data_IF_121734127295
#
_entry.id   IF_121734127295
#
_cell.length_a   1.000
_cell.length_b   1.000
_cell.length_c   1.000
_cell.angle_alpha   90.00
_cell.angle_beta   90.00
_cell.angle_gamma   90.00
#
_symmetry.space_group_name_H-M   'P 1'
#
loop_
_entity.id
_entity.type
_entity.pdbx_description
1 polymer ?
#
# COMPACT_ATOMS: atom_id res chain seq x y z
N UNK A 1 -20.78 -4.49 -8.14
CA UNK A 1 -22.29 -3.73 -9.05
C UNK A 1 -23.48 -5.11 -9.39
N UNK A 2 -24.28 -4.76 -8.34
CA UNK A 2 -25.59 -5.28 -8.51
C UNK A 2 -27.11 -4.91 -7.68
N UNK A 3 -27.17 -3.53 -6.86
CA UNK A 3 -27.94 -3.56 -6.62
C UNK A 3 -29.32 -2.51 -7.05
N UNK A 4 -28.81 -1.83 -8.12
CA UNK A 4 -29.93 -1.43 -8.98
C UNK A 4 -29.99 -1.86 -10.18
N UNK A 5 -31.03 -2.46 -10.96
CA UNK A 5 -30.82 -2.78 -12.50
C UNK A 5 -31.87 -1.51 -13.23
N UNK A 6 -31.05 -1.02 -14.29
CA UNK A 6 -31.83 -0.03 -14.87
C UNK A 6 -31.91 -0.78 -16.50
N UNK A 7 -33.23 -0.02 -17.18
CA UNK A 7 -33.27 -0.34 -18.28
C UNK A 7 -32.73 0.09 -19.35
N UNK A 8 -32.20 0.29 -20.19
CA UNK A 8 -31.87 1.56 -21.03
C UNK A 8 -32.75 1.79 -22.39
N UNK A 9 -33.89 0.98 -23.17
CA UNK A 9 -34.87 0.89 -23.62
C UNK A 9 -35.88 2.09 -23.03
N UNK A 10 -36.35 2.18 -21.77
CA UNK A 10 -37.33 2.37 -21.53
C UNK A 10 -36.54 4.12 -20.89
N UNK A 11 -35.59 4.10 -20.28
CA UNK A 11 -34.38 4.97 -19.62
C UNK A 11 -34.81 5.46 -18.09
N UNK A 12 -35.70 4.11 -17.50
CA UNK A 12 -35.53 4.05 -16.15
C UNK A 12 -35.27 2.86 -15.43
N UNK A 13 -34.90 2.92 -13.80
CA UNK A 13 -34.72 1.67 -13.21
C UNK A 13 -35.74 0.91 -13.17
N UNK A 14 -35.53 -0.32 -13.03
CA UNK A 14 -36.90 -1.45 -12.45
C UNK A 14 -36.87 -1.91 -11.04
N UNK A 15 -35.72 -1.87 -10.34
CA UNK A 15 -35.38 -1.69 -9.25
C UNK A 15 -35.96 -0.75 -8.33
N UNK A 16 -36.61 -0.72 -7.21
CA UNK A 16 -36.36 0.11 -6.24
C UNK A 16 -35.38 0.36 -5.72
N UNK A 17 -35.01 1.62 -5.26
CA UNK A 17 -33.67 2.06 -4.40
C UNK A 17 -33.46 0.75 -3.25
N UNK A 18 -32.65 0.56 -2.88
CA UNK A 18 -32.54 -0.95 -1.78
C UNK A 18 -31.96 -0.01 -0.52
N UNK A 19 -31.68 1.36 -0.30
CA UNK A 19 -31.84 2.31 0.67
C UNK A 19 -33.32 3.27 1.03
N UNK A 20 -33.79 3.03 2.19
CA UNK A 20 -34.50 3.33 2.27
C UNK A 20 -34.99 4.77 2.50
N UNK A 21 -35.85 5.36 3.22
CA UNK A 21 -35.43 7.00 3.09
C UNK A 21 -35.16 7.38 4.84
N UNK A 22 -35.08 6.32 5.85
CA UNK A 22 -34.23 6.16 6.74
C UNK A 22 -32.52 6.53 6.60
N UNK A 23 -32.81 5.25 5.47
CA UNK A 23 -31.15 5.03 5.31
C UNK A 23 -30.27 6.06 4.44
N UNK A 24 -30.94 6.76 4.01
CA UNK A 24 -30.74 8.17 3.00
C UNK A 24 -30.36 9.19 4.41
N UNK A 25 -31.49 9.21 5.74
CA UNK A 25 -31.39 10.22 6.50
C UNK A 25 -29.64 9.86 7.39
N UNK A 26 -29.71 8.56 7.58
CA UNK A 26 -28.20 8.28 8.53
C UNK A 26 -27.44 8.71 7.64
N UNK A 27 -27.05 9.21 6.48
CA UNK A 27 -26.27 9.48 5.68
C UNK A 27 -26.46 11.57 5.26
N UNK A 28 -27.03 11.93 6.04
CA UNK A 28 -27.35 13.86 5.49
C UNK A 28 -28.52 13.74 4.66
N UNK A 29 -28.61 12.89 3.77
CA UNK A 29 -29.40 12.67 2.21
C UNK A 29 -31.02 12.56 2.18
N UNK A 30 -31.42 12.73 3.42
CA UNK A 30 -32.95 12.69 3.89
C UNK A 30 -33.81 12.77 2.32
N UNK A 31 -33.74 14.12 1.70
CA UNK A 31 -34.45 14.71 0.56
C UNK A 31 -34.03 13.78 -0.65
N UNK A 32 -32.97 12.64 -0.56
CA UNK A 32 -33.12 11.51 -1.91
C UNK A 32 -33.71 10.35 -1.37
N UNK A 33 -34.22 9.87 -0.62
CA UNK A 33 -34.59 8.70 0.08
C UNK A 33 -36.17 9.04 -0.11
N UNK A 34 -36.89 9.90 -0.71
CA UNK A 34 -38.32 10.05 -1.13
C UNK A 34 -38.51 9.54 -2.44
N UNK A 35 -37.00 9.68 -3.72
CA UNK A 35 -37.54 9.24 -4.99
C UNK A 35 -36.31 7.77 -4.73
N UNK A 36 -37.51 7.15 -4.92
CA UNK A 36 -37.30 5.12 -4.62
C UNK A 36 -36.37 5.22 -5.99
N UNK A 37 -36.41 5.73 -7.50
CA UNK A 37 -35.76 5.78 -8.28
C UNK A 37 -34.57 6.44 -8.68
N UNK A 38 -33.84 7.30 -7.51
CA UNK A 38 -32.77 8.62 -7.85
C UNK A 38 -31.35 8.02 -7.92
N UNK A 39 -30.81 7.81 -9.02
CA UNK A 39 -29.91 7.43 -9.34
C UNK A 39 -28.80 8.03 -9.18
N UNK A 40 -27.58 8.11 -7.91
CA UNK A 40 -26.70 8.93 -8.00
C UNK A 40 -26.93 10.48 -8.01
N UNK A 41 -27.97 10.70 -7.25
CA UNK A 41 -28.85 12.06 -6.77
C UNK A 41 -28.99 12.84 -7.94
N UNK A 42 -29.46 11.76 -8.98
CA UNK A 42 -29.28 12.48 -10.27
C UNK A 42 -28.14 13.62 -11.20
N UNK A 43 -27.23 12.70 -10.14
CA UNK A 43 -26.00 13.87 -11.08
C UNK A 43 -24.45 13.01 -11.67
N UNK A 44 -25.12 11.80 -12.19
CA UNK A 44 -23.91 10.72 -13.27
C UNK A 44 -22.82 11.43 -13.11
N UNK A 45 -22.70 12.35 -13.46
CA UNK A 45 -21.05 13.57 -13.80
C UNK A 45 -20.37 13.62 -12.43
N UNK A 46 -21.20 14.20 -11.57
CA UNK A 46 -20.37 14.53 -10.70
C UNK A 46 -20.09 12.73 -9.67
N UNK A 47 -20.71 12.55 -9.16
CA UNK A 47 -21.08 11.37 -8.49
C UNK A 47 -20.89 9.64 -9.32
N UNK A 48 -20.02 8.98 -8.45
CA UNK A 48 -20.46 7.47 -9.28
C UNK A 48 -20.94 6.38 -8.15
N UNK A 49 -21.82 5.32 -8.09
CA UNK A 49 -22.09 4.31 -7.29
C UNK A 49 -21.28 3.19 -7.80
N UNK A 50 -20.29 3.30 -6.97
CA UNK A 50 -19.15 1.30 -6.76
C UNK A 50 -19.82 0.38 -6.19
N UNK A 51 -20.65 0.58 -5.01
CA UNK A 51 -21.06 -0.42 -4.28
C UNK A 51 -22.69 -1.28 -5.00
N UNK A 52 -23.41 0.04 -5.79
CA UNK A 52 -24.97 0.07 -5.92
C UNK A 52 -25.65 1.01 -5.03
N UNK A 53 -25.42 1.22 -4.14
CA UNK A 53 -26.23 1.12 -2.95
C UNK A 53 -26.05 3.04 -2.16
N UNK A 54 -24.72 3.25 -2.57
CA UNK A 54 -24.83 5.01 -2.33
C UNK A 54 -23.66 5.67 -3.66
N UNK A 55 -24.51 6.86 -3.83
CA UNK A 55 -23.59 7.94 -4.67
C UNK A 55 -22.57 8.71 -3.93
N UNK A 56 -21.39 8.35 -4.16
CA UNK A 56 -20.19 8.89 -3.79
C UNK A 56 -19.53 9.68 -4.79
N UNK A 57 -19.34 11.15 -4.44
CA UNK A 57 -18.40 11.88 -4.87
C UNK A 57 -16.98 11.60 -5.96
N UNK A 58 -16.95 11.76 -7.06
CA UNK A 58 -15.51 11.46 -7.68
C UNK A 58 -14.24 11.48 -6.71
N UNK A 59 -14.26 12.71 -6.27
CA UNK A 59 -13.08 13.25 -5.25
C UNK A 59 -13.24 12.48 -3.94
N UNK A 60 -14.52 11.95 -3.44
CA UNK A 60 -14.32 11.06 -2.35
C UNK A 60 -14.12 9.65 -2.28
N UNK A 61 -13.94 9.20 -3.68
CA UNK A 61 -13.23 7.78 -3.88
C UNK A 61 -11.65 8.05 -3.07
N UNK A 62 -11.23 9.12 -3.21
CA UNK A 62 -9.82 9.30 -2.75
C UNK A 62 -9.81 9.86 -1.72
N UNK A 63 -10.95 10.03 -1.02
CA UNK A 63 -11.00 10.23 0.54
C UNK A 63 -11.35 9.44 1.19
N UNK A 64 -12.11 8.48 0.87
CA UNK A 64 -12.62 7.42 1.81
C UNK A 64 -11.64 5.98 1.77
N UNK A 65 -10.35 5.96 0.75
CA UNK A 65 -9.10 5.67 0.92
C UNK A 65 -8.12 5.98 2.41
N UNK A 66 -8.97 6.88 2.89
CA UNK A 66 -8.35 7.23 4.07
C UNK A 66 -8.99 8.09 5.09
N UNK A 67 -9.47 7.44 5.62
CA UNK A 67 -9.83 7.87 7.33
C UNK A 67 -11.77 8.35 7.07
N UNK A 68 -12.35 6.91 7.28
CA UNK A 68 -13.70 7.13 7.79
C UNK A 68 -14.70 6.38 7.94
N UNK A 69 -13.90 5.14 8.40
CA UNK A 69 -15.38 4.02 8.56
C UNK A 69 -16.40 4.77 9.64
N UNK A 70 -17.64 5.26 9.21
CA UNK A 70 -18.32 5.22 9.91
C UNK A 70 -19.52 4.22 10.86
N UNK A 71 -19.73 4.06 11.48
CA UNK A 71 -20.08 3.27 12.45
C UNK A 71 -21.84 2.85 11.66
N UNK A 72 -21.91 1.27 12.29
CA UNK A 72 -23.39 1.34 12.42
C UNK A 72 -23.05 0.07 13.23
N UNK A 73 -23.79 -0.04 14.68
CA UNK A 73 -23.70 -0.94 15.46
C UNK A 73 -23.64 -1.96 15.78
N UNK A 74 -23.48 -2.96 17.10
CA UNK A 74 -23.89 -3.95 17.57
C UNK A 74 -23.27 -3.73 18.76
N UNK A 75 -24.37 -3.78 20.12
CA UNK A 75 -23.31 -3.76 21.42
C UNK A 75 -23.47 -5.01 22.19
N UNK A 76 -21.78 -4.84 22.70
CA UNK A 76 -21.39 -5.74 24.15
C UNK A 76 -20.33 -4.88 24.16
N UNK A 77 -20.23 -4.72 26.08
CA UNK A 77 -19.20 -3.60 26.42
C UNK A 77 -17.44 -4.00 26.35
N UNK A 78 -17.40 -2.72 26.90
CA UNK A 78 -16.56 -2.34 27.44
C UNK A 78 -15.17 -1.65 27.18
N UNK A 79 -14.96 -0.35 27.33
CA UNK A 79 -14.36 0.76 26.90
C UNK A 79 -13.07 1.07 25.83
N UNK A 80 -13.83 2.31 25.19
CA UNK A 80 -13.05 2.68 24.25
C UNK A 80 -11.82 3.78 24.61
N UNK A 81 -10.66 3.59 24.19
CA UNK A 81 -9.55 4.76 24.40
C UNK A 81 -9.69 5.04 22.72
N UNK A 82 -10.03 6.64 22.36
CA UNK A 82 -9.70 7.16 21.55
C UNK A 82 -8.79 8.11 21.43
N UNK A 83 -7.40 7.62 20.48
CA UNK A 83 -6.47 8.41 20.27
C UNK A 83 -6.62 8.62 19.04
N UNK A 84 -7.02 10.67 18.99
CA UNK A 84 -6.68 11.54 17.53
C UNK A 84 -5.58 11.64 17.34
N UNK A 85 -4.84 11.31 16.10
CA UNK A 85 -3.48 11.77 15.88
C UNK A 85 -3.87 12.08 14.54
N UNK A 86 -4.47 13.45 13.74
CA UNK A 86 -3.67 14.26 13.16
C UNK A 86 -4.23 15.89 13.25
N UNK A 87 -2.83 16.97 13.38
CA UNK A 87 -2.82 17.95 13.10
C UNK A 87 -3.07 18.76 11.89
N UNK A 88 -4.11 18.54 11.54
CA UNK A 88 -4.54 19.52 10.05
C UNK A 88 -6.24 19.02 9.60
N UNK A 89 -6.73 19.87 10.49
CA UNK A 89 -8.62 20.75 10.24
C UNK A 89 -8.69 21.38 11.66
N UNK A 90 -8.26 22.33 12.30
CA UNK A 90 -8.92 23.12 12.89
C UNK A 90 -8.90 24.51 12.51
N UNK A 91 -9.57 25.05 11.25
CA UNK A 91 -9.75 26.34 10.93
C UNK A 91 -11.37 26.42 10.32
N UNK A 92 -12.27 26.17 11.38
CA UNK A 92 -13.54 26.20 10.78
C UNK A 92 -14.65 26.23 12.13
N UNK A 93 -14.63 25.77 13.65
CA UNK A 93 -15.28 25.96 14.20
C UNK A 93 -14.85 26.59 15.43
N UNK A 94 -15.19 28.05 15.84
CA UNK A 94 -15.28 29.08 16.85
C UNK A 94 -15.72 28.32 18.24
N UNK A 95 -15.73 28.03 19.27
CA UNK A 95 -16.22 28.03 20.31
C UNK A 95 -16.59 27.04 21.09
N UNK A 96 -16.02 26.35 22.48
CA UNK A 96 -15.95 25.59 23.22
C UNK A 96 -15.20 24.30 22.86
N UNK A 97 -14.17 23.69 23.66
CA UNK A 97 -13.98 23.29 24.62
C UNK A 97 -12.79 24.03 25.62
N UNK A 98 -12.77 24.40 26.68
CA UNK A 98 -11.88 24.71 27.51
C UNK A 98 -11.90 23.59 28.38
N UNK A 99 -10.86 23.05 28.65
CA UNK A 99 -10.09 22.34 29.87
C UNK A 99 -10.01 20.96 29.93
N UNK A 100 -9.19 19.99 29.30
CA UNK A 100 -8.81 19.01 30.15
C UNK A 100 -6.89 19.01 29.38
N UNK A 101 -6.27 20.00 30.30
CA UNK A 101 -4.87 19.19 29.76
C UNK A 101 -3.85 18.95 31.07
N UNK A 102 -4.33 17.72 31.18
CA UNK A 102 -3.31 17.44 32.77
C UNK A 102 -2.16 16.12 31.95
N UNK A 103 -1.23 17.26 32.52
CA UNK A 103 0.69 16.75 32.18
C UNK A 103 0.57 14.64 31.54
N UNK A 104 0.77 14.47 30.32
CA UNK A 104 1.64 13.60 29.62
C UNK A 104 2.41 13.32 28.58
N UNK A 105 2.15 14.58 28.29
CA UNK A 105 2.66 14.81 26.76
C UNK A 105 4.87 14.81 26.47
N UNK A 106 5.38 14.38 28.05
CA UNK A 106 6.71 14.60 28.16
C UNK A 106 7.32 13.40 28.02
N UNK A 107 6.84 12.37 28.06
CA UNK A 107 7.50 10.53 27.67
C UNK A 107 7.25 9.85 26.58
N UNK A 108 6.30 10.21 26.07
CA UNK A 108 6.23 9.39 24.74
C UNK A 108 6.96 10.35 23.49
N UNK A 109 7.41 11.44 23.81
CA UNK A 109 8.17 12.08 22.58
C UNK A 109 9.91 11.10 22.55
N UNK A 110 9.63 10.63 23.10
CA UNK A 110 11.14 9.55 23.40
C UNK A 110 11.74 8.15 22.74
N UNK A 111 10.46 7.69 22.12
CA UNK A 111 10.72 6.70 21.64
C UNK A 111 9.74 6.63 20.35
N UNK A 112 10.37 7.75 19.28
CA UNK A 112 9.97 7.97 18.28
C UNK A 112 11.53 7.76 17.26
N UNK A 113 12.90 7.01 17.75
CA UNK A 113 13.68 6.65 17.19
C UNK A 113 14.38 5.51 16.67
N UNK A 114 13.91 5.54 15.38
CA UNK A 114 14.26 4.30 14.64
C UNK A 114 14.06 2.95 14.98
N UNK A 115 12.74 2.74 14.80
CA UNK A 115 12.89 0.99 14.42
C UNK A 115 12.91 1.19 12.81
N UNK A 116 13.26 0.77 12.09
CA UNK A 116 14.22 0.56 10.69
C UNK A 116 13.15 -0.70 10.22
N UNK A 117 12.49 0.10 9.03
CA UNK A 117 10.66 -0.81 8.41
C UNK A 117 11.20 -1.90 7.86
N UNK A 118 12.61 -2.77 7.70
CA UNK A 118 13.14 -3.69 7.05
C UNK A 118 14.37 -4.35 7.67
N UNK A 119 14.00 -4.93 8.58
CA UNK A 119 15.12 -6.18 9.07
C UNK A 119 14.83 -7.80 7.90
N UNK A 120 15.25 -7.21 6.53
CA UNK A 120 15.08 -8.65 5.72
C UNK A 120 13.68 -9.28 5.79
N UNK A 121 12.64 -8.87 5.00
CA UNK A 121 11.22 -9.55 4.84
C UNK A 121 11.48 -10.71 4.37
N UNK A 122 10.86 -11.82 4.57
CA UNK A 122 10.70 -13.43 3.83
C UNK A 122 10.30 -14.04 4.39
N UNK A 123 10.06 -15.46 3.39
CA UNK A 123 9.35 -16.09 3.61
C UNK A 123 9.53 -17.72 3.68
N UNK A 124 9.16 -18.70 4.03
CA UNK A 124 9.55 -20.06 4.55
C UNK A 124 9.41 -20.70 3.40
N UNK A 125 10.61 -22.33 3.12
CA UNK A 125 10.27 -22.73 2.39
C UNK A 125 9.61 -23.42 1.63
N UNK A 126 9.03 -23.81 0.99
CA UNK A 126 7.84 -24.28 0.06
C UNK A 126 7.00 -22.74 -0.68
N UNK A 127 6.88 -21.87 -0.59
CA UNK A 127 6.44 -20.66 -0.62
C UNK A 127 6.79 -20.80 -2.46
N UNK A 128 5.78 -20.99 -3.23
CA UNK A 128 6.26 -20.51 -4.82
C UNK A 128 5.99 -18.99 -5.22
N UNK A 129 7.21 -19.20 -6.51
CA UNK A 129 7.09 -17.74 -6.67
C UNK A 129 6.88 -17.91 -8.36
N UNK A 130 6.30 -17.12 -8.90
CA UNK A 130 6.24 -17.00 -10.47
C UNK A 130 7.08 -16.36 -11.39
N UNK A 131 8.14 -17.81 -11.89
CA UNK A 131 8.94 -17.72 -12.15
C UNK A 131 8.73 -18.07 -14.28
N UNK A 132 9.28 -17.40 -15.04
CA UNK A 132 8.93 -17.42 -16.65
C UNK A 132 9.15 -18.80 -16.78
N UNK A 133 9.60 -19.74 -15.94
CA UNK A 133 9.59 -21.54 -16.04
C UNK A 133 8.48 -22.13 -15.63
N UNK A 134 7.70 -21.28 -14.83
CA UNK A 134 6.52 -21.75 -13.62
C UNK A 134 6.84 -21.72 -12.49
N UNK A 135 5.90 -22.12 -11.89
CA UNK A 135 6.04 -21.93 -9.99
C UNK A 135 7.24 -22.87 -9.66
N UNK A 136 8.12 -22.23 -8.97
CA UNK A 136 9.34 -22.62 -8.15
C UNK A 136 9.35 -22.10 -6.93
N UNK A 137 10.03 -23.20 -5.93
CA UNK A 137 10.06 -23.04 -4.06
C UNK A 137 11.01 -21.76 -4.48
N UNK A 138 10.66 -20.95 -3.02
CA UNK A 138 11.66 -19.61 -2.97
C UNK A 138 13.46 -19.99 -2.38
N UNK A 139 13.20 -21.18 -2.26
CA UNK A 139 14.40 -21.52 -1.62
C UNK A 139 15.44 -21.85 -3.03
N UNK A 140 14.69 -22.70 -3.92
CA UNK A 140 15.55 -23.01 -5.05
C UNK A 140 15.55 -21.98 -6.14
N UNK A 141 15.14 -20.70 -5.96
CA UNK A 141 15.24 -19.73 -6.33
C UNK A 141 16.83 -18.97 -6.87
N UNK A 142 17.35 -19.10 -7.98
CA UNK A 142 18.90 -18.57 -7.82
C UNK A 142 19.35 -17.44 -8.94
N UNK A 143 19.81 -16.93 -8.57
CA UNK A 143 20.41 -15.19 -9.61
C UNK A 143 20.59 -15.61 -10.40
N UNK A 144 19.99 -14.67 -11.55
CA UNK A 144 19.96 -14.87 -13.41
C UNK A 144 18.47 -15.21 -13.70
N UNK A 145 17.85 -15.88 -12.73
CA UNK A 145 16.38 -16.53 -13.18
C UNK A 145 15.50 -15.59 -13.17
N UNK A 146 14.57 -15.38 -14.17
CA UNK A 146 13.73 -14.18 -14.10
C UNK A 146 12.46 -14.56 -13.62
N UNK A 147 11.57 -13.49 -12.82
CA UNK A 147 10.39 -13.86 -12.12
C UNK A 147 9.92 -12.63 -12.92
N UNK A 148 8.61 -12.83 -12.46
CA UNK A 148 7.33 -11.71 -12.90
C UNK A 148 7.34 -10.95 -11.98
N UNK A 149 7.79 -9.53 -12.33
CA UNK A 149 8.12 -7.90 -11.74
C UNK A 149 6.93 -7.04 -12.22
N UNK A 150 5.72 -6.32 -11.55
CA UNK A 150 5.22 -4.99 -11.31
C UNK A 150 5.86 -3.74 -11.04
N UNK A 151 6.03 -3.35 -11.55
CA UNK A 151 6.11 -1.52 -11.06
C UNK A 151 5.09 -0.53 -10.77
N UNK A 152 4.67 -0.95 -9.61
CA UNK A 152 3.30 -0.52 -9.17
C UNK A 152 2.96 1.08 -9.25
N UNK A 153 4.23 1.76 -9.39
CA UNK A 153 3.66 3.48 -10.23
C UNK A 153 3.96 3.85 -11.21
N UNK A 154 4.20 3.05 -12.46
CA UNK A 154 3.84 3.04 -14.06
C UNK A 154 2.76 2.25 -14.11
N UNK A 155 2.49 0.82 -13.17
CA UNK A 155 1.73 -0.14 -13.62
C UNK A 155 2.08 -1.06 -14.71
N UNK A 156 3.86 -1.10 -15.00
CA UNK A 156 4.36 -1.93 -16.11
C UNK A 156 4.77 -3.17 -15.36
N UNK A 157 4.69 -4.52 -16.16
CA UNK A 157 4.92 -6.06 -15.47
C UNK A 157 5.96 -6.45 -16.90
N UNK A 158 7.02 -6.83 -16.39
CA UNK A 158 7.94 -7.12 -17.21
C UNK A 158 8.64 -8.51 -16.03
N UNK A 159 9.31 -9.17 -16.87
CA UNK A 159 9.83 -10.31 -16.46
C UNK A 159 11.37 -9.63 -15.72
N UNK A 160 11.51 -9.86 -14.72
CA UNK A 160 13.02 -9.47 -14.12
C UNK A 160 14.00 -10.48 -13.47
N UNK A 161 15.57 -9.90 -13.77
CA UNK A 161 16.15 -11.22 -13.13
C UNK A 161 16.31 -11.23 -11.40
N UNK A 162 16.55 -12.30 -11.09
CA UNK A 162 17.39 -12.15 -9.64
C UNK A 162 18.49 -11.92 -9.78
N UNK A 163 19.13 -10.80 -8.86
CA UNK A 163 20.24 -10.20 -8.57
C UNK A 163 21.02 -10.99 -7.30
N UNK A 164 20.01 -11.17 -6.26
CA UNK A 164 20.63 -11.70 -5.21
C UNK A 164 19.65 -12.39 -4.14
N UNK A 165 19.94 -13.31 -3.33
CA UNK A 165 19.12 -14.55 -2.50
C UNK A 165 19.66 -14.27 -1.18
N UNK A 166 18.90 -14.45 -0.50
CA UNK A 166 19.40 -14.44 1.10
C UNK A 166 18.49 -15.69 2.23
N UNK A 167 19.57 -16.05 2.91
CA UNK A 167 18.44 -17.45 3.65
C UNK A 167 18.83 -16.72 5.71
N UNK A 168 17.54 -16.29 6.02
CA UNK A 168 17.56 -16.20 7.11
C UNK A 168 17.03 -16.82 8.61
N UNK A 169 17.74 -16.59 9.36
CA UNK A 169 17.59 -18.60 10.53
C UNK A 169 16.72 -17.49 11.73
N UNK A 170 16.22 -18.47 12.21
CA UNK A 170 15.17 -18.01 13.73
C UNK A 170 14.27 -16.67 13.05
N UNK A 171 13.64 -16.56 12.63
CA UNK A 171 12.75 -15.41 11.84
C UNK A 171 11.31 -15.81 12.66
N UNK A 172 10.63 -14.88 13.29
CA UNK A 172 8.66 -15.33 13.76
C UNK A 172 8.04 -15.74 12.21
N UNK A 173 7.56 -16.33 12.53
CA UNK A 173 6.50 -16.56 11.37
C UNK A 173 5.25 -16.14 11.07
N UNK A 174 4.62 -15.66 10.49
CA UNK A 174 2.82 -15.36 10.80
C UNK A 174 2.26 -16.26 9.29
N UNK A 175 1.04 -16.69 10.05
CA UNK A 175 0.21 -17.35 8.36
C UNK A 175 -0.80 -16.40 8.56
N UNK A 176 -0.82 -16.20 6.89
CA UNK A 176 -2.09 -15.23 6.22
C UNK A 176 -2.80 -16.47 5.86
N UNK A 177 -4.17 -16.27 5.34
CA UNK A 177 -4.51 -17.13 5.02
C UNK A 177 -5.91 -15.82 3.71
N UNK A 178 -5.88 -16.12 2.46
CA UNK A 178 -6.45 -15.14 1.74
C UNK A 178 -7.55 -16.23 1.21
N UNK A 179 -8.55 -15.00 0.59
CA UNK A 179 -9.48 -16.63 -0.13
C UNK A 179 -9.92 -15.00 -1.53
N UNK A 180 -9.82 -16.39 -2.88
CA UNK A 180 -10.33 -15.88 -3.81
C UNK A 180 -11.66 -15.51 -3.96
N UNK A 181 -11.78 -14.56 -5.57
CA UNK A 181 -13.85 -14.60 -5.30
C UNK A 181 -14.79 -15.69 -5.87
N UNK A 182 -13.93 -17.02 -6.19
CA UNK A 182 -14.46 -18.24 -6.34
C UNK A 182 -14.34 -19.06 -5.52
N UNK A 183 -13.80 -18.09 -4.17
CA UNK A 183 -14.27 -19.07 -3.05
C UNK A 183 -12.85 -19.99 -2.33
N UNK A 184 -11.56 -19.81 -3.64
CA UNK A 184 -10.21 -20.92 -3.30
C UNK A 184 -10.05 -20.23 -1.96
N UNK A 185 -9.72 -20.84 -0.94
CA UNK A 185 -8.40 -20.29 0.37
C UNK A 185 -6.98 -20.85 -0.07
N UNK A 186 -6.02 -20.16 0.06
CA UNK A 186 -4.91 -20.03 -0.08
C UNK A 186 -4.21 -19.58 1.51
N UNK A 187 -3.25 -20.51 2.16
CA UNK A 187 -2.28 -19.73 2.92
C UNK A 187 -0.86 -19.50 2.53
N UNK A 188 -0.26 -18.56 2.94
CA UNK A 188 1.27 -17.72 3.28
C UNK A 188 1.79 -18.06 4.31
N UNK A 189 3.20 -17.72 4.26
CA UNK A 189 4.10 -18.28 5.31
C UNK A 189 4.77 -16.85 5.30
N UNK A 190 4.90 -15.98 6.17
CA UNK A 190 6.18 -14.67 5.78
C UNK A 190 6.21 -14.28 7.24
N UNK A 191 7.56 -13.61 7.51
CA UNK A 191 8.28 -13.09 8.80
C UNK A 191 7.30 -11.74 9.05
N UNK A 192 7.13 -11.06 10.07
CA UNK A 192 6.93 -9.97 10.59
C UNK A 192 6.31 -8.60 10.10
N UNK A 193 7.34 -8.68 9.47
CA UNK A 193 7.56 -7.23 8.62
C UNK A 193 7.49 -7.64 7.18
N UNK A 194 7.31 -8.36 6.10
CA UNK A 194 7.08 -8.48 5.05
C UNK A 194 5.97 -7.85 4.25
N UNK A 195 6.54 -6.96 3.20
CA UNK A 195 5.34 -6.43 2.72
C UNK A 195 4.38 -6.48 1.94
N UNK A 196 3.13 -6.55 1.79
CA UNK A 196 2.40 -7.09 1.17
C UNK A 196 1.30 -5.74 0.02
N UNK A 197 1.44 -5.84 -1.27
CA UNK A 197 0.59 -4.68 -1.69
C UNK A 197 -1.33 -5.16 -1.08
N UNK A 198 -1.57 -4.02 -0.27
CA UNK A 198 -2.83 -4.16 -0.17
C UNK A 198 -3.60 -3.03 -1.27
N UNK A 199 -5.09 -3.19 -1.50
CA UNK A 199 -5.75 -2.73 -2.66
C UNK A 199 -5.88 -1.34 -1.91
N UNK A 200 -5.80 0.04 -2.89
CA UNK A 200 -6.27 1.37 -1.83
C UNK A 200 -5.73 1.27 -0.45
N UNK A 201 -4.57 0.90 -0.01
CA UNK A 201 -3.50 0.79 1.04
C UNK A 201 -2.53 1.48 0.25
N UNK A 202 -2.05 0.27 -0.74
CA UNK A 202 -0.53 0.25 -0.81
C UNK A 202 0.03 -1.09 -0.04
N UNK A 203 1.78 -0.67 0.00
CA UNK A 203 2.48 -1.34 0.83
C UNK A 203 2.26 -1.41 2.71
N UNK A 204 1.83 -2.78 2.78
CA UNK A 204 1.53 -3.25 4.73
C UNK A 204 2.02 -4.32 5.00
N UNK A 205 3.38 -3.79 6.04
CA UNK A 205 4.02 -5.08 6.57
C UNK A 205 2.86 -6.39 6.97
N UNK A 206 3.28 -7.42 7.49
CA UNK A 206 2.62 -8.50 7.69
C UNK A 206 1.85 -8.38 9.17
N UNK A 207 2.33 -7.53 9.83
CA UNK A 207 1.49 -7.56 11.23
C UNK A 207 0.96 -6.27 10.87
N UNK A 208 0.53 -5.60 9.92
CA UNK A 208 0.16 -4.11 10.06
C UNK A 208 -1.02 -4.60 9.04
N UNK A 209 -1.34 -5.71 8.16
CA UNK A 209 -2.43 -6.14 7.71
C UNK A 209 -3.84 -6.49 8.40
N UNK A 210 -4.75 -6.49 7.95
CA UNK A 210 -6.27 -6.65 9.04
C UNK A 210 -7.19 -7.33 8.07
N UNK A 211 -7.42 -8.34 8.50
CA UNK A 211 -8.81 -8.79 8.41
C UNK A 211 -9.99 -8.48 7.39
N UNK A 212 -10.32 -9.04 6.38
CA UNK A 212 -11.10 -8.25 4.91
C UNK A 212 -9.91 -7.28 3.90
N UNK A 213 -9.08 -6.94 4.56
CA UNK A 213 -7.95 -6.14 3.60
C UNK A 213 -7.69 -7.54 2.11
N UNK A 214 -7.56 -5.90 1.06
CA UNK A 214 -7.55 -7.40 -0.75
C UNK A 214 -6.29 -6.94 -0.64
N UNK A 215 -5.41 -7.86 -0.88
CA UNK A 215 -4.23 -8.15 -1.93
C UNK A 215 -4.58 -8.19 -3.20
N UNK A 216 -4.02 -8.10 -3.71
CA UNK A 216 -3.97 -8.54 -5.41
C UNK A 216 -3.37 -9.06 -6.31
N UNK A 217 -3.52 -9.96 -7.10
CA UNK A 217 -2.36 -10.91 -7.70
C UNK A 217 -2.16 -10.14 -9.07
N UNK A 218 -1.49 -10.94 -9.59
CA UNK A 218 -0.81 -10.79 -11.37
C UNK A 218 -1.32 -9.80 -12.39
N UNK A 219 -2.88 -9.94 -12.49
CA UNK A 219 -3.81 -9.76 -13.01
C UNK A 219 -4.88 -8.42 -12.27
N UNK A 220 -4.44 -8.22 -11.16
CA UNK A 220 -4.93 -7.36 -10.32
C UNK A 220 -6.17 -7.69 -9.65
N UNK A 221 -6.32 -8.80 -9.71
CA UNK A 221 -7.62 -9.60 -9.01
C UNK A 221 -7.54 -9.57 -7.64
N UNK A 222 -8.44 -8.64 -6.53
CA UNK A 222 -8.16 -8.56 -5.19
C UNK A 222 -8.44 -10.30 -4.41
N UNK A 223 -7.82 -10.56 -3.24
CA UNK A 223 -7.40 -11.74 -3.07
C UNK A 223 -7.83 -11.49 -1.49
N UNK A 224 -9.00 -11.61 -0.59
CA UNK A 224 -9.45 -10.91 0.60
C UNK A 224 -9.21 -11.75 1.78
N UNK A 225 -8.12 -11.10 3.03
CA UNK A 225 -7.43 -11.62 4.12
C UNK A 225 -8.77 -11.98 4.69
N UNK A 226 -9.20 -13.58 5.26
CA UNK A 226 -9.83 -14.16 6.09
C UNK A 226 -9.01 -15.03 7.36
N UNK A 227 -7.76 -14.84 7.54
CA UNK A 227 -7.34 -15.27 8.71
C UNK A 227 -5.80 -14.74 8.62
N UNK A 228 -5.73 -14.46 9.86
CA UNK A 228 -4.12 -13.64 10.46
C UNK A 228 -3.62 -14.10 11.63
N UNK A 229 -2.46 -14.81 11.60
CA UNK A 229 -1.72 -15.25 13.24
C UNK A 229 -0.53 -15.57 13.15
N UNK A 230 -0.08 -15.07 14.20
CA UNK A 230 1.50 -15.63 14.41
C UNK A 230 1.36 -17.09 14.93
N UNK A 231 2.29 -18.37 14.10
CA UNK A 231 2.22 -19.59 14.50
C UNK A 231 3.26 -19.54 15.61
N UNK A 232 3.56 -18.71 16.90
CA UNK A 232 4.63 -18.97 17.91
C UNK A 232 5.94 -19.54 17.66
N UNK A 233 6.11 -19.64 16.32
CA UNK A 233 7.67 -20.69 15.58
C UNK A 233 8.39 -19.89 15.15
N UNK A 234 9.68 -20.43 15.21
CA UNK A 234 10.80 -19.85 14.21
C UNK A 234 11.01 -20.86 13.03
N UNK A 235 11.56 -20.00 12.21
CA UNK A 235 12.34 -21.07 10.61
C UNK A 235 12.70 -19.86 10.21
N UNK A 236 13.55 -21.12 9.24
CA UNK A 236 14.38 -20.80 7.97
C UNK A 236 13.10 -19.52 7.12
N UNK A 237 13.79 -18.61 7.06
CA UNK A 237 12.84 -18.05 5.87
C UNK A 237 14.15 -17.21 4.81
N UNK A 238 13.85 -17.65 3.11
CA UNK A 238 14.39 -16.74 2.30
C UNK A 238 13.42 -15.80 1.37
N UNK A 239 14.52 -15.10 0.92
CA UNK A 239 14.36 -13.70 0.07
C UNK A 239 15.39 -13.97 -0.68
N UNK A 240 14.86 -12.77 -1.81
CA UNK A 240 15.84 -12.36 -3.03
C UNK A 240 15.41 -10.75 -3.89
N UNK A 241 16.45 -10.12 -4.22
CA UNK A 241 16.02 -9.15 -4.92
C UNK A 241 15.78 -9.35 -6.67
N UNK A 242 15.01 -8.79 -7.11
CA UNK A 242 14.78 -8.40 -8.36
C UNK A 242 15.39 -6.83 -8.76
N UNK A 243 15.65 -6.81 -10.33
CA UNK A 243 15.88 -5.85 -10.82
C UNK A 243 14.68 -5.12 -11.18
N UNK A 244 15.29 -3.58 -11.37
CA UNK A 244 14.46 -2.66 -11.59
C UNK A 244 13.20 -2.32 -10.41
N UNK A 245 11.88 -3.53 -10.45
CA UNK A 245 11.17 -2.90 -9.83
C UNK A 245 10.99 -3.68 -8.49
N UNK A 246 11.65 -4.61 -7.84
CA UNK A 246 12.06 -4.76 -6.58
C UNK A 246 10.51 -5.12 -5.78
N UNK A 247 9.78 -5.76 -6.61
CA UNK A 247 8.55 -6.68 -6.70
C UNK A 247 8.49 -8.06 -7.28
N UNK A 248 7.70 -8.78 -6.80
CA UNK A 248 7.74 -10.34 -7.51
C UNK A 248 6.61 -11.15 -6.71
N UNK A 249 6.00 -12.00 -7.30
CA UNK A 249 4.56 -12.69 -7.20
C UNK A 249 4.90 -13.96 -6.04
N UNK A 250 4.50 -14.00 -5.47
CA UNK A 250 4.39 -15.68 -4.47
C UNK A 250 2.93 -16.05 -4.10
N UNK A 251 3.37 -17.47 -4.19
CA UNK A 251 1.94 -18.54 -4.12
C UNK A 251 1.55 -18.79 -5.56
N UNK A 252 0.05 -19.95 -5.64
CA UNK A 252 0.22 -20.48 -7.11
C UNK A 252 -1.41 -19.64 -7.26
N UNK A 253 -1.43 -18.63 -6.34
CA UNK A 253 -2.27 -17.53 -6.56
C UNK A 253 -1.63 -15.54 -7.00
N UNK A 254 -0.28 -15.67 -6.95
CA UNK A 254 0.33 -15.09 -7.73
C UNK A 254 0.43 -13.76 -6.48
N UNK A 255 0.30 -13.33 -5.79
CA UNK A 255 -0.06 -12.32 -5.03
C UNK A 255 1.34 -11.71 -4.89
N UNK A 256 1.10 -10.57 -5.26
CA UNK A 256 2.08 -9.19 -5.08
C UNK A 256 2.65 -9.28 -3.66
N UNK A 257 3.88 -8.90 -3.46
CA UNK A 257 4.98 -8.83 -2.76
C UNK A 257 6.35 -7.99 -2.91
N UNK A 258 6.58 -7.03 -1.89
CA UNK A 258 8.02 -6.87 -2.09
C UNK A 258 9.35 -7.03 -1.54
N UNK A 259 10.01 -7.19 -2.30
CA UNK A 259 11.53 -7.07 -1.82
C UNK A 259 11.92 -6.14 -1.17
N UNK A 260 12.32 -6.46 0.33
CA UNK A 260 12.89 -5.59 1.14
C UNK A 260 14.24 -6.47 0.75
N UNK A 261 15.39 -5.73 0.53
CA UNK A 261 16.83 -6.15 1.18
C UNK A 261 17.76 -5.24 1.08
N UNK A 262 17.40 -3.83 0.57
CA UNK A 262 19.13 -2.55 0.51
C UNK A 262 19.58 -2.19 1.66
N UNK A 263 20.42 -1.95 2.54
CA UNK A 263 21.45 -1.70 3.31
C UNK A 263 20.48 -0.24 3.34
N UNK A 264 20.07 -0.20 4.28
CA UNK A 264 19.36 1.55 4.41
C UNK A 264 20.20 2.07 4.70
N UNK A 265 20.62 3.57 4.23
CA UNK A 265 21.31 4.58 4.69
C UNK A 265 20.98 6.12 4.15
N UNK A 266 21.23 6.78 5.39
CA UNK A 266 20.60 8.22 4.67
C UNK A 266 21.95 8.97 3.79
N UNK A 267 21.60 9.31 2.61
CA UNK A 267 22.88 9.78 1.60
C UNK A 267 22.45 10.82 1.18
N UNK A 268 23.56 11.96 0.71
CA UNK A 268 22.91 12.74 0.14
C UNK A 268 22.28 13.10 -0.90
N UNK A 269 21.04 13.44 -1.60
CA UNK A 269 21.30 12.84 -3.24
C UNK A 269 22.15 13.37 -4.50
N UNK A 270 22.93 14.31 -3.88
CA UNK A 270 23.78 14.67 -4.95
C UNK A 270 24.66 14.01 -5.20
N UNK A 271 25.19 13.05 -4.50
CA UNK A 271 26.01 12.25 -4.09
C UNK A 271 25.57 10.54 -4.91
N UNK A 272 24.54 10.50 -5.15
CA UNK A 272 24.03 9.50 -6.26
C UNK A 272 23.94 9.83 -7.57
N UNK A 273 24.37 8.66 -8.07
CA UNK A 273 24.76 8.84 -9.52
C UNK A 273 23.53 8.34 -10.04
N UNK A 274 22.89 9.30 -11.65
CA UNK A 274 21.32 8.97 -12.38
C UNK A 274 21.70 7.92 -13.34
N UNK A 275 21.14 6.69 -13.02
CA UNK A 275 21.06 5.91 -14.41
C UNK A 275 20.07 6.17 -15.62
N UNK A 276 19.54 7.34 -15.42
CA UNK A 276 17.98 8.02 -15.90
C UNK A 276 18.79 9.47 -16.51
N UNK A 277 18.13 9.51 -17.96
CA UNK A 277 18.68 11.33 -18.31
C UNK A 277 17.57 12.33 -17.92
N UNK A 278 17.52 13.35 -18.05
CA UNK A 278 16.48 13.97 -17.81
C UNK A 278 15.28 14.15 -18.40
N UNK A 279 15.66 13.73 -19.82
CA UNK A 279 14.89 13.64 -20.89
C UNK A 279 13.72 12.34 -20.64
N UNK A 280 14.04 11.50 -19.99
CA UNK A 280 13.56 10.80 -19.36
C UNK A 280 12.50 10.46 -18.29
N UNK A 281 12.78 11.50 -17.50
CA UNK A 281 12.28 11.87 -16.35
C UNK A 281 10.94 12.78 -16.96
N UNK A 282 9.48 12.18 -16.43
CA UNK A 282 8.98 13.52 -16.44
C UNK A 282 8.41 14.73 -15.72
N UNK A 283 9.01 15.83 -16.24
CA UNK A 283 8.77 17.53 -15.77
C UNK A 283 7.66 17.49 -14.75
N UNK A 284 6.69 17.06 -15.22
CA UNK A 284 5.84 17.48 -14.37
C UNK A 284 5.36 16.81 -13.19
N UNK A 285 6.06 15.23 -12.54
CA UNK A 285 6.03 14.55 -11.90
C UNK A 285 7.00 15.01 -10.63
N UNK A 286 8.28 15.45 -11.31
CA UNK A 286 9.35 16.44 -10.39
C UNK A 286 9.17 17.10 -9.85
N UNK A 287 8.21 18.37 -10.36
CA UNK A 287 7.81 19.47 -9.91
C UNK A 287 6.67 19.25 -8.74
N UNK A 288 5.44 18.47 -8.82
CA UNK A 288 4.80 17.79 -7.46
C UNK A 288 5.44 17.25 -6.65
N UNK A 289 6.27 16.41 -7.01
CA UNK A 289 7.37 16.06 -5.45
C UNK A 289 7.89 16.79 -4.73
N UNK A 290 8.71 17.89 -5.89
CA UNK A 290 9.46 19.23 -5.41
C UNK A 290 8.61 19.82 -4.45
N UNK A 291 7.19 20.13 -4.74
CA UNK A 291 6.49 20.95 -4.10
C UNK A 291 5.75 20.50 -2.68
N UNK A 292 5.41 19.05 -2.51
CA UNK A 292 5.69 17.98 -1.74
C UNK A 292 6.00 18.04 -0.60
N UNK A 293 7.49 17.81 -1.21
CA UNK A 293 9.19 17.64 0.02
C UNK A 293 9.48 19.10 -0.10
N UNK A 294 9.05 20.01 -0.22
CA UNK A 294 9.23 21.59 0.89
C UNK A 294 8.44 21.42 1.51
N UNK A 295 7.60 21.27 1.82
CA UNK A 295 6.21 21.28 2.48
C UNK A 295 6.25 20.24 3.93
N UNK A 296 6.50 18.91 3.18
CA UNK A 296 6.28 17.67 4.26
C UNK A 296 7.70 17.12 4.73
N UNK A 297 8.85 17.60 4.27
CA UNK A 297 10.06 16.95 3.58
C UNK A 297 10.33 15.82 2.44
N UNK A 298 11.61 14.99 2.95
CA UNK A 298 11.09 13.17 2.36
C UNK A 298 10.42 12.66 3.33
N UNK A 299 9.34 12.65 3.07
CA UNK A 299 8.41 11.47 3.79
C UNK A 299 7.93 10.08 2.63
N UNK A 300 8.71 9.13 3.50
CA UNK A 300 8.34 7.75 3.11
C UNK A 300 6.85 7.38 3.20
N UNK A 301 6.28 6.76 2.58
CA UNK A 301 4.50 5.91 2.74
C UNK A 301 3.52 6.51 2.80
N UNK A 302 4.16 8.21 1.74
CA UNK A 302 2.92 8.63 1.61
C UNK A 302 2.67 8.07 -0.30
N UNK A 303 1.74 7.05 -0.32
CA UNK A 303 1.30 6.64 -1.23
C UNK A 303 2.58 5.48 -1.96
N UNK A 304 2.61 5.12 -3.33
CA UNK A 304 3.58 4.29 -3.31
C UNK A 304 5.58 4.88 -3.43
N UNK A 305 5.69 5.97 -2.60
CA UNK A 305 6.83 6.55 -2.01
C UNK A 305 7.72 5.75 -1.25
N UNK A 306 8.30 4.59 -1.50
CA UNK A 306 9.07 3.99 -1.13
C UNK A 306 10.80 4.76 -0.68
N UNK A 307 11.93 4.71 0.04
CA UNK A 307 12.99 5.10 -0.34
C UNK A 307 13.46 4.61 -1.39
N UNK A 308 14.41 5.42 -2.14
CA UNK A 308 15.27 5.57 -3.38
C UNK A 308 15.85 4.19 -3.53
N UNK A 309 15.80 3.76 -4.74
CA UNK A 309 16.63 2.02 -4.29
C UNK A 309 17.79 2.52 -5.11
N UNK A 310 19.36 1.80 -4.42
CA UNK A 310 20.51 2.58 -5.19
C UNK A 310 21.44 1.39 -5.34
N UNK A 311 22.52 0.59 -6.32
CA UNK A 311 23.08 -0.35 -6.72
C UNK A 311 24.41 0.38 -6.21
N UNK A 312 25.47 -0.46 -5.70
CA UNK A 312 27.10 -0.04 -5.82
C UNK A 312 27.23 -0.32 -7.23
N UNK A 313 27.56 0.52 -8.27
CA UNK A 313 27.75 0.52 -9.70
C UNK A 313 29.65 -0.20 -9.30
N UNK A 314 30.11 -0.49 -10.52
CA UNK A 314 31.77 -0.64 -10.43
C UNK A 314 32.88 -0.28 -10.10
N UNK A 315 32.31 1.53 -9.96
CA UNK A 315 33.04 2.20 -9.40
C UNK A 315 32.74 2.56 -8.30
N UNK A 316 32.13 1.43 -7.26
CA UNK A 316 31.84 1.87 -5.68
C UNK A 316 30.99 2.99 -5.66
N UNK A 317 30.70 4.03 -6.48
CA UNK A 317 29.35 4.90 -6.39
C UNK A 317 27.96 3.88 -5.99
N UNK A 318 27.22 4.94 -5.79
CA UNK A 318 25.62 4.32 -5.51
C UNK A 318 24.59 4.98 -6.66
N UNK A 319 24.82 3.93 -7.64
CA UNK A 319 23.89 4.26 -8.63
C UNK A 319 22.64 4.54 -8.85
N UNK A 320 21.45 4.87 -9.04
CA UNK A 320 20.05 4.95 -8.82
C UNK A 320 19.32 3.82 -9.82
N UNK A 321 18.66 2.98 -9.10
CA UNK A 321 17.54 1.98 -9.98
C UNK A 321 16.50 2.68 -9.73
N UNK A 322 16.25 2.98 -9.08
CA UNK A 322 14.82 3.43 -9.10
C UNK A 322 14.55 4.90 -7.95
N UNK A 323 13.81 5.87 -8.04
CA UNK A 323 13.52 7.19 -7.35
C UNK A 323 14.00 7.97 -8.00
N UNK A 324 14.61 8.27 -9.40
CA UNK A 324 15.38 9.51 -9.86
C UNK A 324 14.35 10.99 -10.19
N UNK A 325 12.85 10.73 -10.43
CA UNK A 325 12.20 12.09 -9.99
C UNK A 325 12.40 12.21 -8.58
N UNK A 326 12.47 11.48 -7.59
CA UNK A 326 12.48 11.88 -6.23
C UNK A 326 13.78 12.32 -5.98
N UNK A 327 14.94 11.69 -6.29
CA UNK A 327 16.15 11.89 -6.00
C UNK A 327 16.16 14.07 -6.62
N UNK A 328 16.05 13.65 -7.81
CA UNK A 328 16.13 15.37 -8.27
C UNK A 328 14.91 16.39 -7.70
N UNK A 329 14.21 15.85 -7.05
CA UNK A 329 12.84 16.82 -6.48
C UNK A 329 13.37 16.96 -5.28
N UNK A 330 14.39 16.35 -4.27
CA UNK A 330 14.69 16.13 -3.12
C UNK A 330 16.01 17.41 -3.39
N UNK A 331 16.74 17.29 -4.61
CA UNK A 331 17.79 18.31 -5.01
C UNK A 331 16.68 19.74 -5.20
N UNK A 332 16.06 19.95 -5.29
CA UNK A 332 15.19 21.04 -5.95
C UNK A 332 14.95 21.61 -4.54
N UNK A 333 14.52 20.85 -3.92
CA UNK A 333 13.60 20.66 -2.52
C UNK A 333 14.61 21.36 -1.01
N UNK A 334 16.04 21.01 -1.76
CA UNK A 334 17.24 21.47 -1.35
C UNK A 334 17.00 20.76 0.06
N UNK A 335 16.98 19.34 0.43
CA UNK A 335 16.91 18.48 1.33
C UNK A 335 18.62 17.90 1.19
N UNK A 336 18.96 17.70 2.79
CA UNK A 336 20.92 17.40 2.59
C UNK A 336 20.76 16.15 2.72
N UNK A 337 19.57 14.80 3.07
CA UNK A 337 19.81 13.40 3.09
C UNK A 337 18.35 12.90 2.66
N UNK A 338 18.48 12.19 2.34
CA UNK A 338 17.16 11.09 1.73
C UNK A 338 17.55 9.95 2.17
N UNK A 339 16.31 9.11 2.51
CA UNK A 339 16.62 7.56 3.02
C UNK A 339 17.03 7.05 1.16
N UNK A 340 17.75 6.02 1.47
CA UNK A 340 18.18 5.04 0.33
C UNK A 340 18.13 3.69 0.49
N UNK A 341 18.00 2.98 -0.42
CA UNK A 341 17.96 1.20 0.14
C UNK A 341 19.42 0.64 -1.00
N UNK A 342 20.86 0.34 -0.45
CA UNK A 342 21.47 0.01 -1.37
C UNK A 342 21.19 -1.13 -1.47
N UNK A 343 21.45 -2.16 -2.55
CA UNK A 343 21.65 -3.14 -2.94
C UNK A 343 23.11 -3.62 -3.38
N UNK A 344 23.57 -4.51 -2.58
CA UNK A 344 25.25 -4.88 -3.81
C UNK A 344 24.85 -5.10 -4.74
N UNK A 345 25.47 -4.78 -5.98
CA UNK A 345 25.30 -4.64 -7.13
C UNK A 345 25.79 -6.28 -7.25
N UNK A 346 25.26 -7.29 -7.79
CA UNK A 346 25.50 -8.59 -8.24
C UNK A 346 27.19 -8.17 -9.05
N UNK A 347 28.12 -8.80 -9.28
CA UNK A 347 29.10 -8.82 -10.01
C UNK A 347 29.17 -10.80 -10.69
#
# INVERSE_FOLDING_TARGET
>A
MQARYYDPVIGRFYSNDPVDALGHASVGKLVHGFNRYAYVNNNPYKYIDPTGMIGMDTVQLDRLSGEQAIQIQGEVGGNIVSTIDTASDLTGVAGAIKGVVKAGAKAAAKKALSKSPCPLSCFVAGTQVLTKEGHKPIEDISVGELVWAKNVQTGKSEWKAVTHTWTVYDKDIYEISVRTLEGVTQTIEATESHPFYVLGKGWRDTVDLQLGDKLVDNEGVPLVIVSLRSLERKDTAYNFTVADFHTYYVTQQNILVHNCGGDRQMVNPKNLVPTQTKSEMSGSNVKRLTKSMKKDGFVEGKGDDGPVSVVVGPTGKLEIENGHHRVQAAIKAKIDKIPVEVYKGGN
#
